data_IF_837302362090
#
_entry.id   IF_837302362090
#
_cell.length_a   1.000
_cell.length_b   1.000
_cell.length_c   1.000
_cell.angle_alpha   90.00
_cell.angle_beta   90.00
_cell.angle_gamma   90.00
#
_symmetry.space_group_name_H-M   'P 1'
#
loop_
_entity.id
_entity.type
_entity.pdbx_description
1 polymer ?
#
# COMPACT_ATOMS: atom_id res chain seq x y z
N UNK A 1 31.04 4.19 -83.68
CA UNK A 1 30.54 2.67 -84.00
C UNK A 1 29.55 2.56 -82.71
N UNK A 2 28.25 2.74 -83.34
CA UNK A 2 27.48 1.75 -83.47
C UNK A 2 27.21 0.75 -82.29
N UNK A 3 26.53 0.64 -81.08
CA UNK A 3 24.70 0.63 -81.10
C UNK A 3 24.87 -1.10 -81.57
N UNK A 4 23.42 -1.26 -80.63
CA UNK A 4 22.36 -2.45 -80.59
C UNK A 4 22.84 -3.09 -79.61
N UNK A 5 21.55 -3.81 -78.62
CA UNK A 5 20.29 -3.08 -78.36
C UNK A 5 19.28 -4.02 -77.45
N UNK A 6 18.63 -3.11 -76.25
CA UNK A 6 17.78 -3.76 -75.69
C UNK A 6 17.25 -3.24 -74.69
N UNK A 7 16.71 -1.87 -74.85
CA UNK A 7 16.24 -0.99 -73.77
C UNK A 7 14.51 -1.35 -73.65
N UNK A 8 13.70 -0.52 -72.72
CA UNK A 8 12.90 -1.02 -71.91
C UNK A 8 11.00 -0.56 -72.24
N UNK A 9 10.31 -0.39 -71.61
CA UNK A 9 10.05 -0.08 -69.84
C UNK A 9 8.82 -0.13 -69.24
N UNK A 10 8.92 -0.07 -68.01
CA UNK A 10 7.45 0.13 -67.33
C UNK A 10 7.37 -0.12 -65.66
N UNK A 11 7.08 1.41 -65.42
CA UNK A 11 6.40 2.00 -63.89
C UNK A 11 5.39 2.64 -64.75
N UNK A 12 4.11 3.33 -64.11
CA UNK A 12 3.34 3.25 -62.30
C UNK A 12 2.32 2.64 -62.49
N UNK A 13 1.78 2.14 -61.29
CA UNK A 13 0.43 2.92 -60.86
C UNK A 13 -0.64 2.24 -61.05
N UNK A 14 -1.88 2.29 -60.10
CA UNK A 14 -3.56 2.54 -59.84
C UNK A 14 -3.75 0.80 -59.65
N UNK A 15 -4.33 0.92 -58.27
CA UNK A 15 -5.51 0.36 -58.30
C UNK A 15 -6.07 -0.51 -58.27
N UNK A 16 -6.72 -1.48 -56.93
CA UNK A 16 -8.37 -1.71 -56.84
C UNK A 16 -8.60 -2.42 -55.79
N UNK A 17 -10.03 -1.60 -54.90
CA UNK A 17 -10.56 -1.96 -53.99
C UNK A 17 -11.24 -3.18 -54.55
N UNK A 18 -11.22 -4.45 -53.18
CA UNK A 18 -12.53 -5.68 -53.57
C UNK A 18 -13.35 -5.65 -52.09
N UNK A 19 -13.82 -5.22 -51.68
CA UNK A 19 -14.94 -5.92 -50.71
C UNK A 19 -15.81 -6.96 -50.88
N UNK A 20 -15.32 -8.23 -50.18
CA UNK A 20 -16.71 -9.47 -49.78
C UNK A 20 -16.22 -9.39 -48.39
N UNK A 21 -17.26 -9.03 -47.83
CA UNK A 21 -18.27 -9.96 -46.91
C UNK A 21 -18.53 -11.32 -46.21
N UNK A 22 -18.59 -11.22 -45.20
CA UNK A 22 -19.25 -11.66 -44.20
C UNK A 22 -18.77 -13.63 -44.53
N UNK A 23 -18.57 -14.16 -42.85
CA UNK A 23 -18.77 -15.45 -42.18
C UNK A 23 -18.10 -15.30 -41.02
N UNK A 24 -19.51 -15.85 -40.38
CA UNK A 24 -19.93 -16.22 -39.47
C UNK A 24 -18.82 -16.41 -37.64
N UNK A 25 -19.32 -15.68 -36.36
CA UNK A 25 -18.96 -16.70 -35.90
C UNK A 25 -19.21 -17.80 -35.10
N UNK A 26 -18.46 -18.61 -34.32
CA UNK A 26 -18.71 -19.72 -34.04
C UNK A 26 -19.53 -19.70 -32.84
N UNK A 27 -20.39 -20.63 -32.85
CA UNK A 27 -21.71 -21.15 -32.02
C UNK A 27 -22.11 -21.42 -30.60
N UNK A 28 -22.95 -20.31 -30.00
CA UNK A 28 -23.35 -21.07 -28.90
C UNK A 28 -23.54 -22.40 -28.31
N UNK A 29 -22.78 -22.99 -27.26
CA UNK A 29 -23.45 -24.50 -26.67
C UNK A 29 -24.38 -23.49 -25.35
N UNK A 30 -25.34 -23.75 -25.43
CA UNK A 30 -26.22 -23.74 -24.62
C UNK A 30 -26.77 -25.35 -24.35
N UNK A 31 -26.91 -25.80 -22.93
CA UNK A 31 -27.91 -26.70 -22.10
C UNK A 31 -27.31 -27.67 -21.77
N UNK A 32 -27.32 -28.31 -20.61
CA UNK A 32 -28.39 -29.33 -19.72
C UNK A 32 -28.54 -28.84 -18.36
N UNK A 33 -29.56 -28.96 -17.86
CA UNK A 33 -30.89 -29.61 -16.97
C UNK A 33 -29.95 -30.78 -15.97
N UNK A 34 -30.40 -30.35 -14.67
CA UNK A 34 -31.55 -30.51 -14.08
C UNK A 34 -31.13 -31.09 -12.71
N UNK A 35 -31.68 -31.07 -11.11
CA UNK A 35 -33.32 -30.69 -10.94
C UNK A 35 -33.47 -29.95 -9.91
N UNK A 36 -34.51 -29.49 -9.53
CA UNK A 36 -35.74 -29.18 -8.68
C UNK A 36 -35.67 -29.83 -7.41
N UNK A 37 -35.98 -29.52 -6.09
CA UNK A 37 -36.81 -29.60 -5.41
C UNK A 37 -37.01 -29.73 -3.59
N UNK A 38 -37.14 -28.85 -2.72
CA UNK A 38 -38.78 -28.60 -2.42
C UNK A 38 -39.14 -28.18 -1.51
N UNK A 39 -39.72 -26.97 -0.80
CA UNK A 39 -40.26 -26.50 0.20
C UNK A 39 -39.29 -25.51 1.26
N UNK A 40 -40.34 -24.38 1.66
CA UNK A 40 -41.50 -24.03 1.69
C UNK A 40 -41.63 -22.40 2.21
N UNK A 41 -42.44 -21.32 1.21
CA UNK A 41 -42.80 -20.52 1.47
C UNK A 41 -44.36 -20.84 2.43
N UNK A 42 -45.10 -19.61 2.72
CA UNK A 42 -45.88 -18.29 2.05
C UNK A 42 -45.91 -17.63 3.22
N UNK A 43 -45.38 -16.45 2.59
CA UNK A 43 -46.26 -15.11 2.19
C UNK A 43 -47.05 -14.31 2.38
N UNK A 44 -47.41 -13.17 1.97
CA UNK A 44 -48.65 -12.12 2.53
C UNK A 44 -48.89 -11.44 3.83
N UNK A 45 -48.19 -9.94 3.60
CA UNK A 45 -48.89 -8.90 3.05
C UNK A 45 -49.97 -8.54 3.34
N UNK A 46 -50.32 -6.97 3.54
CA UNK A 46 -51.73 -6.26 3.63
C UNK A 46 -51.93 -5.69 4.87
N UNK A 47 -51.97 -4.40 5.13
CA UNK A 47 -52.65 -3.68 6.36
C UNK A 47 -54.06 -3.45 6.07
N UNK A 48 -54.61 -2.60 6.51
CA UNK A 48 -56.15 -2.39 7.22
C UNK A 48 -56.53 -2.31 8.34
N UNK A 49 -57.26 -1.36 8.65
CA UNK A 49 -58.67 -1.12 8.93
C UNK A 49 -59.35 -1.89 10.28
N UNK A 50 -59.76 -0.86 11.15
CA UNK A 50 -61.02 -1.28 12.37
C UNK A 50 -62.00 -2.11 12.38
N UNK A 51 -62.29 -1.90 13.69
CA UNK A 51 -63.97 -2.53 13.85
C UNK A 51 -64.52 -3.81 14.09
N UNK A 52 -64.75 -3.71 15.48
CA UNK A 52 -65.90 -4.60 15.94
C UNK A 52 -65.81 -6.11 16.36
N UNK A 53 -66.20 -5.90 18.00
CA UNK A 53 -67.38 -7.22 18.77
C UNK A 53 -66.83 -8.39 18.59
N UNK A 54 -66.45 -8.49 19.64
CA UNK A 54 -67.48 -9.10 20.89
C UNK A 54 -67.25 -9.21 22.24
N UNK A 55 -68.44 -8.62 23.22
CA UNK A 55 -68.12 -8.99 24.52
C UNK A 55 -68.70 -10.19 24.87
N UNK A 56 -68.70 -11.30 25.92
CA UNK A 56 -69.05 -11.93 27.09
C UNK A 56 -68.18 -11.95 28.08
N UNK A 57 -69.39 -11.49 29.47
CA UNK A 57 -68.66 -11.57 30.86
C UNK A 57 -67.90 -11.25 31.83
N UNK A 58 -68.07 -10.56 32.57
CA UNK A 58 -69.03 -10.83 33.83
C UNK A 58 -68.69 -9.57 34.74
N UNK A 59 -70.18 -9.32 35.57
CA UNK A 59 -70.47 -8.43 36.28
C UNK A 59 -70.27 -8.78 37.61
N UNK A 60 -68.66 -8.30 38.31
CA UNK A 60 -68.59 -8.33 39.85
C UNK A 60 -68.48 -6.79 39.99
N UNK A 61 -70.24 -7.10 40.90
CA UNK A 61 -70.15 -5.90 41.93
C UNK A 61 -69.21 -5.99 42.78
N UNK A 62 -67.95 -4.76 42.89
CA UNK A 62 -67.14 -4.81 43.88
C UNK A 62 -67.91 -3.47 44.60
N UNK A 63 -68.11 -3.46 45.88
CA UNK A 63 -68.82 -3.15 46.95
C UNK A 63 -67.91 -1.70 47.27
N UNK A 64 -68.17 -0.49 47.10
CA UNK A 64 -67.64 0.69 47.90
C UNK A 64 -67.49 0.32 49.12
N UNK A 65 -66.29 0.41 49.33
CA UNK A 65 -65.81 0.12 51.01
C UNK A 65 -65.18 1.75 50.93
N UNK A 66 -65.30 2.69 51.57
CA UNK A 66 -64.47 4.13 52.06
C UNK A 66 -63.85 3.60 52.42
N UNK A 67 -62.23 4.49 52.27
CA UNK A 67 -61.23 4.47 52.74
C UNK A 67 -61.03 5.01 53.89
N UNK A 68 -61.06 4.91 55.07
CA UNK A 68 -60.89 5.68 56.47
C UNK A 68 -59.70 6.23 56.00
N UNK A 69 -59.00 7.54 56.34
CA UNK A 69 -57.75 8.25 55.81
C UNK A 69 -57.43 8.41 57.59
N UNK A 70 -56.09 7.59 57.28
CA UNK A 70 -54.73 7.80 58.85
C UNK A 70 -54.31 6.66 58.77
N UNK A 71 -54.17 5.79 58.45
CA UNK A 71 -53.13 4.64 58.54
C UNK A 71 -52.44 3.41 57.68
N UNK A 72 -53.38 3.59 56.85
CA UNK A 72 -52.51 2.56 55.65
C UNK A 72 -51.91 3.41 54.68
N UNK A 73 -51.81 4.35 54.34
CA UNK A 73 -51.30 5.02 53.34
C UNK A 73 -49.53 5.53 53.73
N UNK A 74 -49.02 5.12 54.77
CA UNK A 74 -47.74 5.44 55.34
C UNK A 74 -46.84 4.31 55.18
N UNK A 75 -48.06 3.19 55.46
CA UNK A 75 -47.31 1.82 55.15
C UNK A 75 -47.12 1.39 53.33
N UNK A 76 -48.25 1.48 52.90
CA UNK A 76 -47.83 1.41 51.10
C UNK A 76 -47.09 2.70 50.70
N UNK A 77 -46.71 3.43 51.31
CA UNK A 77 -45.86 4.70 50.59
C UNK A 77 -44.67 4.00 50.94
N UNK A 78 -44.19 3.77 52.07
CA UNK A 78 -42.97 2.87 52.53
C UNK A 78 -42.60 1.77 51.95
N UNK A 79 -43.49 0.54 51.35
CA UNK A 79 -43.61 -0.42 50.85
C UNK A 79 -43.42 0.13 49.62
N UNK A 80 -43.88 0.90 48.56
CA UNK A 80 -43.39 1.37 47.26
C UNK A 80 -41.95 1.93 47.52
N UNK A 81 -41.61 2.78 48.58
CA UNK A 81 -40.09 3.15 48.74
C UNK A 81 -39.08 2.08 48.74
N UNK A 82 -39.56 1.30 49.78
CA UNK A 82 -38.57 -0.19 49.46
C UNK A 82 -39.12 -0.97 48.36
N UNK A 83 -39.55 -1.31 47.34
CA UNK A 83 -39.95 -1.77 45.82
C UNK A 83 -39.01 -0.95 44.87
N UNK A 84 -39.25 0.10 44.84
CA UNK A 84 -38.16 1.11 44.07
C UNK A 84 -36.77 1.13 44.70
N UNK A 85 -36.71 1.16 45.38
CA UNK A 85 -34.87 0.88 46.34
C UNK A 85 -34.59 -0.72 45.44
N UNK A 86 -35.18 -1.60 46.01
CA UNK A 86 -34.86 -3.23 45.72
C UNK A 86 -34.59 -2.52 44.24
N UNK A 87 -35.81 -2.35 43.41
CA UNK A 87 -35.82 -2.21 41.73
C UNK A 87 -34.23 -1.35 41.51
N UNK A 88 -34.10 -0.51 42.11
CA UNK A 88 -32.88 0.26 41.70
C UNK A 88 -31.72 -0.35 42.14
N UNK A 89 -31.31 -1.28 43.55
CA UNK A 89 -29.78 -1.81 43.56
C UNK A 89 -30.28 -2.79 42.86
N UNK A 90 -30.62 -3.59 42.35
CA UNK A 90 -30.79 -4.66 40.89
C UNK A 90 -30.78 -4.20 40.30
N UNK A 91 -30.86 -3.15 39.47
CA UNK A 91 -30.15 -2.39 37.90
C UNK A 91 -29.36 -1.91 37.98
N UNK A 92 -29.06 -1.29 39.47
CA UNK A 92 -27.57 -1.06 39.94
C UNK A 92 -26.39 -1.95 39.48
N UNK A 93 -26.43 -3.20 40.07
CA UNK A 93 -26.12 -4.57 40.19
C UNK A 93 -25.83 -4.92 38.69
N UNK A 94 -27.05 -5.11 37.84
CA UNK A 94 -27.10 -5.42 36.70
C UNK A 94 -26.16 -4.90 35.76
N UNK A 95 -26.06 -3.18 36.18
CA UNK A 95 -25.18 -2.21 35.00
C UNK A 95 -23.60 -2.14 35.53
N UNK A 96 -23.62 -2.66 36.50
CA UNK A 96 -22.14 -3.14 37.11
C UNK A 96 -21.74 -4.06 36.51
N UNK A 97 -22.42 -5.24 36.72
CA UNK A 97 -22.19 -6.48 35.77
C UNK A 97 -21.67 -6.20 34.55
N UNK A 98 -22.38 -5.89 33.47
CA UNK A 98 -22.59 -5.63 32.35
C UNK A 98 -21.48 -4.12 31.69
N UNK A 99 -20.79 -3.40 32.89
CA UNK A 99 -19.51 -2.97 32.97
C UNK A 99 -18.66 -3.66 33.04
N UNK A 100 -18.62 -4.66 33.78
CA UNK A 100 -17.31 -5.66 34.37
C UNK A 100 -16.92 -6.43 33.05
N UNK A 101 -18.32 -7.08 32.68
CA UNK A 101 -18.01 -7.65 31.00
C UNK A 101 -17.69 -7.63 29.83
N UNK A 102 -18.08 -6.03 29.86
CA UNK A 102 -17.14 -4.88 28.68
C UNK A 102 -16.23 -4.64 28.80
N UNK A 103 -15.60 -4.49 30.40
CA UNK A 103 -14.25 -4.08 30.15
C UNK A 103 -13.61 -6.04 30.22
N UNK A 104 -13.79 -6.62 30.33
CA UNK A 104 -13.33 -8.08 30.77
C UNK A 104 -13.38 -8.56 29.35
N UNK A 105 -14.46 -7.86 28.19
CA UNK A 105 -14.29 -8.22 26.59
C UNK A 105 -13.56 -7.12 25.78
N UNK A 106 -13.17 -6.06 26.50
CA UNK A 106 -12.23 -5.36 25.85
C UNK A 106 -10.64 -5.60 26.49
N UNK A 107 -10.78 -6.15 27.51
CA UNK A 107 -8.79 -6.57 28.16
C UNK A 107 -8.84 -7.80 27.12
N UNK A 108 -9.78 -8.76 26.62
CA UNK A 108 -9.05 -9.67 26.20
C UNK A 108 -9.28 -9.50 24.66
N UNK A 109 -9.92 -8.24 24.03
CA UNK A 109 -9.96 -7.76 22.85
C UNK A 109 -8.26 -7.81 21.89
N UNK A 110 -8.16 -6.16 22.80
CA UNK A 110 -6.76 -5.86 23.05
C UNK A 110 -5.82 -6.63 23.55
N UNK A 111 -5.52 -7.76 24.38
CA UNK A 111 -4.43 -8.82 24.40
C UNK A 111 -4.23 -9.80 22.78
N UNK A 112 -6.02 -9.94 22.23
CA UNK A 112 -5.75 -10.39 21.44
C UNK A 112 -5.50 -10.61 20.20
N UNK A 113 -5.38 -8.76 19.94
CA UNK A 113 -4.78 -7.87 19.42
C UNK A 113 -3.25 -7.71 18.99
N UNK A 114 -2.60 -7.33 20.45
CA UNK A 114 -1.19 -7.93 20.65
C UNK A 114 -0.61 -8.78 20.45
N UNK A 115 -1.06 -10.16 20.82
CA UNK A 115 -0.56 -11.58 20.59
C UNK A 115 -0.46 -11.61 19.37
N UNK A 116 -1.73 -11.21 18.51
CA UNK A 116 -2.09 -11.20 17.21
C UNK A 116 -0.68 -10.17 16.20
N UNK A 117 -0.35 -9.60 16.88
CA UNK A 117 0.60 -8.91 16.25
C UNK A 117 1.95 -9.24 16.48
N UNK A 118 2.48 -9.67 17.74
CA UNK A 118 3.20 -10.86 17.48
C UNK A 118 3.76 -11.60 17.00
N UNK A 119 2.57 -12.35 16.74
CA UNK A 119 2.55 -13.76 16.09
C UNK A 119 2.95 -13.92 14.38
N UNK A 120 2.22 -12.82 14.19
CA UNK A 120 1.69 -12.45 12.51
C UNK A 120 2.92 -11.31 12.15
N UNK A 121 3.06 -10.36 13.15
CA UNK A 121 3.97 -9.19 13.12
C UNK A 121 5.78 -9.62 12.78
N UNK A 122 5.46 -10.22 11.47
CA UNK A 122 6.80 -10.70 11.40
C UNK A 122 7.78 -9.92 10.02
N UNK A 123 9.34 -9.75 10.31
CA UNK A 123 9.95 -9.36 9.14
C UNK A 123 9.66 -10.11 8.33
N UNK A 124 9.24 -9.97 7.08
CA UNK A 124 9.09 -10.44 5.80
C UNK A 124 10.21 -10.72 4.55
N UNK A 125 10.96 -11.48 4.48
CA UNK A 125 12.29 -11.19 3.31
C UNK A 125 11.74 -11.55 2.08
N UNK A 126 10.61 -12.13 2.04
CA UNK A 126 10.13 -11.89 0.44
C UNK A 126 10.07 -10.83 0.23
N UNK A 127 8.98 -9.63 0.85
CA UNK A 127 8.27 -8.27 0.62
C UNK A 127 9.92 -7.49 0.20
N UNK A 128 11.25 -7.67 1.41
CA UNK A 128 12.19 -6.89 1.50
C UNK A 128 12.77 -7.14 -0.21
N UNK A 129 13.35 -8.27 -0.60
CA UNK A 129 13.65 -8.49 -1.59
C UNK A 129 13.36 -8.19 -2.77
N UNK A 130 11.71 -8.28 -2.86
CA UNK A 130 11.17 -7.44 -3.94
C UNK A 130 10.70 -6.15 -4.01
N UNK A 131 11.19 -5.46 -2.80
CA UNK A 131 10.96 -4.05 -2.89
C UNK A 131 12.42 -3.29 -2.98
N UNK A 132 13.79 -4.22 -3.17
CA UNK A 132 15.09 -4.10 -3.07
C UNK A 132 14.88 -3.94 -5.20
N UNK A 133 14.40 -5.51 -5.61
CA UNK A 133 14.15 -5.51 -7.11
C UNK A 133 13.84 -4.64 -7.71
N UNK A 134 12.32 -4.28 -7.36
CA UNK A 134 11.51 -2.19 -7.86
C UNK A 134 12.69 -1.55 -7.47
N UNK A 135 13.36 -1.63 -6.53
CA UNK A 135 14.53 -0.23 -5.89
C UNK A 135 15.63 0.06 -7.29
N UNK A 136 16.15 -1.08 -7.24
CA UNK A 136 17.10 -1.37 -8.24
C UNK A 136 16.66 -1.53 -10.05
N UNK A 137 15.85 -1.72 -10.42
CA UNK A 137 14.72 -1.29 -11.75
C UNK A 137 14.53 0.15 -11.97
N UNK A 138 13.70 0.89 -10.99
CA UNK A 138 13.78 2.15 -10.86
C UNK A 138 14.95 2.88 -11.10
N UNK A 139 16.07 2.55 -10.25
CA UNK A 139 17.44 3.58 -10.35
C UNK A 139 17.69 3.43 -11.94
N UNK A 140 18.28 2.36 -12.15
CA UNK A 140 18.53 2.14 -13.74
C UNK A 140 17.71 2.67 -14.62
N UNK A 141 16.33 2.93 -14.57
CA UNK A 141 15.28 3.31 -15.29
C UNK A 141 15.40 5.02 -15.27
N UNK A 142 15.45 5.33 -14.46
CA UNK A 142 15.57 6.84 -14.35
C UNK A 142 16.94 7.32 -14.57
N UNK A 143 17.62 6.66 -13.80
CA UNK A 143 19.00 6.93 -14.29
C UNK A 143 19.26 7.10 -16.17
N UNK A 144 19.13 5.99 -16.42
CA UNK A 144 18.72 5.99 -18.47
C UNK A 144 18.21 7.43 -18.81
N UNK A 145 16.90 7.49 -17.92
CA UNK A 145 16.11 8.98 -18.89
C UNK A 145 17.32 9.98 -18.07
N UNK A 146 17.40 9.97 -16.88
CA UNK A 146 18.49 11.34 -16.71
C UNK A 146 19.35 11.31 -17.84
N UNK A 147 20.60 10.51 -17.50
CA UNK A 147 21.59 10.28 -19.02
C UNK A 147 20.79 10.70 -19.95
N UNK A 148 20.02 9.97 -20.65
CA UNK A 148 19.49 10.68 -22.10
C UNK A 148 19.21 12.15 -21.80
N UNK A 149 18.25 12.77 -21.12
CA UNK A 149 18.20 14.10 -21.13
C UNK A 149 19.44 15.13 -20.65
N UNK A 150 20.61 14.43 -20.34
CA UNK A 150 21.70 15.65 -19.87
C UNK A 150 22.26 14.85 -21.15
N UNK A 151 22.51 14.16 -22.07
CA UNK A 151 23.21 13.92 -23.24
C UNK A 151 22.96 14.80 -24.49
N UNK A 152 21.01 14.74 -24.26
CA UNK A 152 20.46 15.81 -25.23
C UNK A 152 20.92 17.27 -25.05
N UNK A 153 20.34 17.43 -23.51
CA UNK A 153 20.86 19.24 -23.37
C UNK A 153 22.55 19.32 -23.55
N UNK A 154 23.52 18.68 -23.30
CA UNK A 154 24.72 18.68 -23.64
C UNK A 154 24.85 19.71 -24.87
N UNK A 155 24.53 18.29 -25.67
CA UNK A 155 24.35 18.71 -27.61
C UNK A 155 23.83 20.03 -28.25
N UNK A 156 22.65 20.02 -27.06
CA UNK A 156 21.87 21.56 -27.60
C UNK A 156 22.41 22.85 -27.09
N UNK A 157 23.20 22.90 -26.06
CA UNK A 157 24.06 24.01 -25.47
C UNK A 157 25.37 24.25 -26.29
N UNK A 158 26.08 23.14 -26.96
CA UNK A 158 27.21 23.35 -27.43
C UNK A 158 28.22 23.47 -26.47
N UNK A 159 28.08 22.28 -25.16
CA UNK A 159 29.22 22.53 -23.95
C UNK A 159 29.94 21.42 -24.70
N UNK A 160 31.39 22.78 -24.90
CA UNK A 160 32.23 22.22 -25.03
C UNK A 160 33.37 21.51 -23.96
N UNK A 161 33.92 20.44 -23.88
CA UNK A 161 35.25 19.87 -23.60
C UNK A 161 35.69 20.77 -22.59
N UNK A 162 36.15 22.21 -22.74
CA UNK A 162 36.51 23.62 -22.13
C UNK A 162 35.58 24.25 -21.06
N UNK A 163 34.58 24.15 -21.76
CA UNK A 163 33.35 24.64 -20.54
C UNK A 163 32.98 23.50 -19.33
N UNK A 164 33.14 22.43 -19.54
CA UNK A 164 32.76 21.30 -18.71
C UNK A 164 34.42 21.34 -17.83
N UNK A 165 35.82 20.98 -18.17
CA UNK A 165 36.49 21.45 -17.62
C UNK A 165 36.82 22.98 -16.49
N UNK A 166 36.12 23.98 -17.02
CA UNK A 166 35.81 25.40 -16.07
C UNK A 166 34.74 25.16 -15.25
N UNK A 167 33.79 24.37 -15.17
CA UNK A 167 32.89 23.80 -14.54
C UNK A 167 32.44 22.64 -14.06
N UNK A 168 33.75 22.06 -14.15
CA UNK A 168 33.60 20.70 -13.42
C UNK A 168 33.12 20.25 -11.71
N UNK A 169 33.10 21.26 -11.19
CA UNK A 169 32.99 21.11 -10.09
C UNK A 169 31.17 21.61 -9.57
N UNK A 170 30.51 22.82 -10.46
CA UNK A 170 28.91 22.59 -10.33
C UNK A 170 28.65 21.50 -11.20
N UNK A 171 28.52 21.02 -12.15
CA UNK A 171 28.18 20.07 -12.94
C UNK A 171 28.39 18.50 -12.04
N UNK A 172 29.21 18.32 -11.59
CA UNK A 172 29.40 17.40 -10.87
C UNK A 172 28.40 17.24 -9.42
N UNK A 173 28.47 18.18 -8.70
CA UNK A 173 27.12 18.59 -8.20
C UNK A 173 25.88 18.44 -8.02
N UNK A 174 25.57 18.75 -9.45
CA UNK A 174 24.22 18.99 -9.43
C UNK A 174 23.88 17.63 -10.25
N UNK A 175 25.20 16.94 -10.90
CA UNK A 175 25.04 15.35 -11.36
C UNK A 175 24.95 14.69 -9.93
N UNK A 176 25.82 14.91 -9.23
CA UNK A 176 25.61 14.11 -7.82
C UNK A 176 24.42 13.92 -6.91
N UNK A 177 23.65 15.22 -6.94
CA UNK A 177 22.29 15.69 -6.41
C UNK A 177 21.27 14.72 -7.40
N UNK A 178 21.18 14.98 -8.60
CA UNK A 178 20.30 14.14 -9.37
C UNK A 178 20.19 12.62 -9.30
N UNK A 179 21.49 12.54 -9.57
CA UNK A 179 21.70 10.96 -8.66
C UNK A 179 20.91 10.01 -7.54
N UNK A 180 21.40 10.89 -6.34
CA UNK A 180 20.92 10.88 -5.47
C UNK A 180 19.41 10.91 -5.33
N UNK A 181 18.69 12.43 -6.10
CA UNK A 181 17.27 11.93 -6.08
C UNK A 181 16.62 10.70 -6.71
N UNK A 182 17.31 10.61 -7.95
CA UNK A 182 17.03 9.61 -8.40
C UNK A 182 17.03 8.02 -7.39
N UNK A 183 18.02 8.08 -6.53
CA UNK A 183 17.91 6.69 -5.74
C UNK A 183 17.26 7.40 -4.54
N UNK A 184 16.79 8.25 -3.68
CA UNK A 184 15.51 8.22 -2.90
C UNK A 184 14.18 7.78 -3.38
N UNK A 185 14.00 8.69 -4.90
CA UNK A 185 12.70 7.94 -5.45
C UNK A 185 12.65 6.57 -5.83
N UNK A 186 13.50 5.93 -6.53
CA UNK A 186 13.52 4.53 -6.50
C UNK A 186 13.66 3.48 -5.17
N UNK A 187 14.60 3.79 -4.01
CA UNK A 187 14.00 3.12 -3.12
C UNK A 187 13.16 4.07 -1.96
N UNK A 188 12.54 4.47 -2.58
CA UNK A 188 10.92 4.87 -1.68
C UNK A 188 10.08 4.36 -2.54
N UNK A 189 10.01 4.18 -3.80
CA UNK A 189 9.00 3.09 -4.27
C UNK A 189 9.27 1.40 -3.76
N UNK A 190 10.79 1.16 -4.06
CA UNK A 190 11.03 0.09 -3.66
C UNK A 190 10.16 0.15 -1.85
N UNK A 191 10.40 0.36 -0.99
CA UNK A 191 9.97 0.42 0.12
C UNK A 191 8.84 0.67 0.13
N UNK A 192 8.17 0.91 -0.93
CA UNK A 192 6.57 1.44 -0.73
C UNK A 192 5.73 0.24 -1.25
N UNK A 193 6.43 -0.55 -2.32
CA UNK A 193 6.32 -1.99 -2.69
C UNK A 193 5.98 -3.27 -1.29
N UNK A 194 7.09 -2.76 -0.82
CA UNK A 194 7.13 -3.93 0.28
C UNK A 194 6.39 -3.77 1.31
N UNK A 195 5.79 -2.40 1.77
CA UNK A 195 5.32 -2.06 2.97
C UNK A 195 3.64 -2.59 2.28
N UNK A 196 3.33 -2.63 0.87
CA UNK A 196 1.90 -2.86 0.82
C UNK A 196 1.99 -4.92 0.88
N UNK A 197 2.85 -5.29 0.59
CA UNK A 197 3.04 -7.03 0.93
C UNK A 197 3.14 -7.03 2.44
N UNK A 198 3.24 -6.38 3.17
CA UNK A 198 3.60 -6.48 4.83
C UNK A 198 2.21 -5.86 5.84
N UNK A 199 1.49 -6.80 6.43
CA UNK A 199 0.16 -6.29 7.11
C UNK A 199 0.71 -5.00 8.16
N UNK A 200 1.27 -5.26 8.96
CA UNK A 200 1.99 -5.29 9.91
C UNK A 200 3.12 -4.00 10.47
N UNK A 201 4.15 -4.19 9.61
CA UNK A 201 5.15 -2.98 10.18
C UNK A 201 5.77 -3.06 8.89
N UNK A 202 5.24 -2.11 7.82
CA UNK A 202 5.47 -1.22 6.97
C UNK A 202 6.98 -0.53 6.67
N UNK A 203 7.15 0.47 7.65
CA UNK A 203 8.41 0.75 8.36
C UNK A 203 9.43 -0.32 8.11
N UNK A 204 9.44 -1.49 8.61
CA UNK A 204 10.34 -1.91 8.93
C UNK A 204 10.89 -3.01 7.66
N UNK A 205 9.83 -3.10 7.06
CA UNK A 205 10.02 -3.76 5.62
C UNK A 205 10.85 -2.75 4.61
N UNK A 206 10.28 -1.43 4.71
CA UNK A 206 11.62 -0.71 4.37
C UNK A 206 13.31 -0.41 4.39
N UNK A 207 12.84 -0.39 5.81
CA UNK A 207 14.28 -0.76 6.24
C UNK A 207 14.87 -2.44 5.93
N UNK A 208 14.07 -3.20 5.73
CA UNK A 208 14.77 -4.64 5.06
C UNK A 208 15.20 -4.53 3.29
N UNK A 209 14.31 -3.75 2.96
CA UNK A 209 14.81 -3.40 1.16
C UNK A 209 16.18 -2.54 1.35
N UNK A 210 16.06 -1.09 2.46
CA UNK A 210 18.18 -0.93 2.32
C UNK A 210 18.80 -2.03 2.88
N UNK A 211 18.43 -2.85 3.92
CA UNK A 211 19.54 -3.26 4.66
C UNK A 211 19.59 -4.80 3.20
N UNK A 212 18.79 -4.97 2.75
CA UNK A 212 19.23 -5.91 1.39
C UNK A 212 20.29 -5.33 0.49
N UNK A 213 19.69 -3.83 -0.12
CA UNK A 213 20.13 -3.36 -1.01
C UNK A 213 21.52 -3.20 -0.10
N UNK A 214 22.13 -2.67 0.65
CA UNK A 214 23.10 -2.76 1.43
C UNK A 214 24.44 -3.84 1.38
N UNK A 215 23.61 -5.18 1.72
CA UNK A 215 24.32 -6.39 1.85
C UNK A 215 24.62 -6.97 0.31
N UNK A 216 23.70 -6.94 -0.65
CA UNK A 216 23.96 -6.85 -2.09
C UNK A 216 25.00 -6.17 -2.47
N UNK A 217 25.52 -4.72 -2.18
CA UNK A 217 26.37 -3.33 -2.85
C UNK A 217 27.57 -3.99 -2.07
N UNK A 218 27.84 -4.13 -0.79
CA UNK A 218 28.82 -4.83 -0.19
C UNK A 218 29.41 -6.18 -0.62
N UNK A 219 28.79 -6.72 -1.06
CA UNK A 219 28.91 -8.32 -2.26
C UNK A 219 29.19 -7.85 -2.70
N UNK A 220 28.58 -6.97 -4.36
CA UNK A 220 28.79 -6.29 -5.29
C UNK A 220 30.60 -5.77 -5.66
N UNK A 221 30.85 -5.12 -4.10
CA UNK A 221 32.32 -4.41 -3.82
C UNK A 221 32.98 -5.74 -3.99
N UNK A 222 33.16 -6.39 -2.61
CA UNK A 222 33.55 -7.46 -2.36
C UNK A 222 34.12 -8.33 -3.94
N UNK A 223 32.85 -8.65 -4.95
CA UNK A 223 33.27 -9.27 -5.96
C UNK A 223 34.04 -8.36 -6.94
N UNK A 224 33.78 -7.59 -7.04
CA UNK A 224 34.85 -6.47 -7.62
C UNK A 224 36.38 -6.30 -7.41
N UNK A 225 36.73 -6.38 -6.06
CA UNK A 225 37.60 -6.69 -5.34
C UNK A 225 38.14 -7.94 -5.90
N UNK A 226 37.83 -8.97 -5.60
CA UNK A 226 38.23 -10.11 -6.40
C UNK A 226 38.88 -10.44 -7.32
N UNK A 227 37.40 -10.04 -8.58
CA UNK A 227 37.39 -9.90 -10.17
C UNK A 227 38.83 -8.59 -10.46
N UNK A 228 38.51 -7.84 -9.80
CA UNK A 228 39.39 -6.68 -10.67
C UNK A 228 40.78 -6.69 -10.88
N UNK A 229 41.76 -7.31 -10.07
CA UNK A 229 43.14 -7.75 -9.96
C UNK A 229 43.27 -7.71 -11.71
N UNK A 230 42.28 -8.34 -12.81
CA UNK A 230 42.84 -9.06 -14.17
C UNK A 230 42.47 -7.54 -14.75
N UNK A 231 41.46 -6.84 -14.04
CA UNK A 231 40.87 -5.63 -14.94
C UNK A 231 41.90 -4.45 -14.61
N UNK A 232 42.86 -4.15 -14.17
CA UNK A 232 43.82 -2.88 -13.53
C UNK A 232 43.60 -1.68 -14.95
N UNK A 233 42.91 -1.14 -15.05
CA UNK A 233 42.70 -0.65 -16.62
C UNK A 233 43.13 0.91 -16.16
N UNK A 234 43.53 0.95 -15.00
CA UNK A 234 43.83 2.38 -14.14
C UNK A 234 45.70 2.08 -15.07
N UNK A 235 46.30 1.12 -13.99
CA UNK A 235 47.78 1.15 -14.89
C UNK A 235 47.80 0.68 -16.46
N UNK A 236 47.11 0.72 -17.03
CA UNK A 236 46.96 0.55 -18.28
C UNK A 236 46.94 2.25 -19.29
N UNK A 237 46.57 3.35 -18.79
CA UNK A 237 46.56 4.51 -18.92
C UNK A 237 47.65 5.04 -17.94
N UNK A 238 48.52 5.66 -18.90
CA UNK A 238 49.34 6.52 -17.98
C UNK A 238 48.48 8.25 -17.80
N UNK A 239 48.11 8.21 -16.71
CA UNK A 239 47.25 9.00 -16.82
C UNK A 239 48.47 10.26 -15.63
N UNK A 240 48.32 11.55 -16.75
CA UNK A 240 49.64 12.79 -15.71
C UNK A 240 48.81 12.60 -14.36
N UNK A 241 49.68 12.71 -13.66
CA UNK A 241 49.07 12.70 -11.73
C UNK A 241 48.91 14.18 -11.75
N UNK A 242 47.84 15.00 -11.77
CA UNK A 242 47.56 16.73 -11.34
C UNK A 242 47.31 15.88 -10.26
N UNK A 243 47.94 16.77 -9.35
CA UNK A 243 48.30 16.84 -7.83
C UNK A 243 46.49 17.70 -7.70
N UNK A 244 45.98 16.96 -7.28
CA UNK A 244 44.57 17.04 -6.40
C UNK A 244 44.99 17.20 -4.63
N UNK A 245 44.10 18.29 -3.91
CA UNK A 245 44.35 17.57 -2.42
C UNK A 245 43.36 16.83 -2.03
N UNK A 246 43.99 15.44 -2.10
CA UNK A 246 43.74 13.85 -1.57
C UNK A 246 42.40 14.10 -0.26
N UNK A 247 42.95 15.13 0.34
CA UNK A 247 41.69 15.77 1.92
C UNK A 247 40.38 15.96 1.52
N UNK A 248 40.47 17.05 0.62
CA UNK A 248 38.87 17.59 0.29
C UNK A 248 38.23 16.61 -0.79
N UNK A 249 39.01 15.75 -1.33
CA UNK A 249 38.22 14.38 -2.14
C UNK A 249 37.82 13.35 -1.53
N UNK A 250 38.42 13.26 -0.11
CA UNK A 250 38.22 12.28 0.77
C UNK A 250 37.11 12.78 1.17
N UNK A 251 36.73 14.13 2.01
CA UNK A 251 35.42 14.30 2.72
C UNK A 251 34.32 14.68 1.95
N UNK A 252 34.84 15.22 0.33
CA UNK A 252 33.46 15.48 -0.26
C UNK A 252 32.74 14.06 -0.77
N UNK A 253 33.99 13.07 -0.89
CA UNK A 253 32.88 11.88 -0.96
C UNK A 253 32.41 11.02 0.04
N UNK A 254 33.05 11.12 1.43
CA UNK A 254 32.56 10.63 2.53
C UNK A 254 31.24 11.48 2.91
N UNK A 255 31.19 12.70 2.71
CA UNK A 255 29.83 13.72 2.81
C UNK A 255 28.84 12.94 1.44
N UNK A 256 29.41 12.81 0.28
CA UNK A 256 28.34 12.20 -0.48
C UNK A 256 27.89 10.91 -0.44
N UNK A 257 29.04 9.86 0.13
CA UNK A 257 28.61 8.59 0.60
C UNK A 257 27.04 8.25 2.26
N UNK A 258 27.72 9.02 2.83
CA UNK A 258 26.51 9.68 3.78
C UNK A 258 25.25 10.34 3.73
N UNK A 259 25.33 11.31 2.60
CA UNK A 259 23.96 12.14 1.89
C UNK A 259 23.30 10.55 0.86
N UNK A 260 23.80 9.67 0.31
CA UNK A 260 23.33 8.72 -0.36
C UNK A 260 22.43 7.26 1.02
N UNK A 261 24.02 7.29 1.91
CA UNK A 261 23.30 5.91 2.93
C UNK A 261 22.13 6.95 3.23
N UNK A 262 22.14 7.41 4.20
CA UNK A 262 20.76 8.35 5.31
C UNK A 262 20.01 9.07 4.06
N UNK A 263 20.02 9.23 3.36
CA UNK A 263 18.84 9.83 2.13
C UNK A 263 18.48 8.34 1.53
N UNK A 264 18.74 6.92 0.92
CA UNK A 264 18.06 6.14 0.45
C UNK A 264 17.40 5.42 1.51
N UNK A 265 18.24 5.22 3.12
CA UNK A 265 17.38 4.82 4.43
C UNK A 265 16.30 5.62 4.28
N UNK A 266 16.05 7.19 4.66
CA UNK A 266 15.28 7.70 4.87
C UNK A 266 14.02 7.58 4.07
N UNK A 267 14.13 7.45 2.72
CA UNK A 267 13.02 7.24 1.80
C UNK A 267 12.57 5.59 1.76
N UNK A 268 13.22 4.81 1.61
CA UNK A 268 12.68 3.58 1.98
C UNK A 268 11.95 3.21 3.15
N UNK A 269 12.22 3.76 4.11
CA UNK A 269 11.66 3.51 5.66
C UNK A 269 10.08 4.69 5.10
N UNK A 270 10.00 5.89 4.47
CA UNK A 270 9.29 6.67 4.20
C UNK A 270 7.96 5.80 3.23
N UNK A 271 9.11 5.24 2.57
CA UNK A 271 8.06 4.64 1.72
C UNK A 271 7.46 3.54 1.58
N UNK A 272 8.12 2.38 2.72
CA UNK A 272 7.14 1.71 3.77
C UNK A 272 6.25 1.91 4.40
N UNK A 273 6.47 2.78 4.96
CA UNK A 273 5.11 3.80 6.06
C UNK A 273 4.56 4.21 5.01
N UNK A 274 4.17 4.77 3.94
CA UNK A 274 3.63 4.94 3.33
C UNK A 274 2.42 3.69 2.65
N UNK A 275 3.32 2.73 2.11
CA UNK A 275 2.47 1.68 1.56
C UNK A 275 1.44 1.03 3.10
N UNK A 276 2.02 1.54 3.86
CA UNK A 276 1.09 0.51 4.87
C UNK A 276 0.21 1.34 4.97
N UNK A 277 -0.19 2.26 5.17
CA UNK A 277 -1.26 3.62 5.24
C UNK A 277 -2.35 3.12 5.02
N UNK A 278 -2.94 2.26 3.96
CA UNK A 278 -3.84 2.08 3.35
C UNK A 278 -4.74 0.69 4.44
N UNK A 279 -3.76 0.46 4.39
CA UNK A 279 -4.45 -1.39 5.54
C UNK A 279 -4.86 -0.84 7.10
N UNK A 280 -4.16 0.28 7.70
CA UNK A 280 -4.80 0.62 8.72
C UNK A 280 -6.23 1.94 8.71
N UNK A 281 -6.22 2.55 7.83
CA UNK A 281 -7.61 2.96 7.25
C UNK A 281 -8.71 2.29 6.73
N UNK A 282 -8.35 0.98 6.50
CA UNK A 282 -9.52 0.38 6.20
C UNK A 282 -9.67 -0.59 7.62
N UNK A 283 -8.93 -1.16 8.42
CA UNK A 283 -9.08 -1.54 9.54
C UNK A 283 -9.77 -1.10 10.89
N UNK A 284 -9.28 0.70 10.92
CA UNK A 284 -10.17 1.52 11.67
C UNK A 284 -11.94 1.46 11.18
N UNK A 285 -12.04 1.58 9.81
CA UNK A 285 -13.46 1.97 9.56
C UNK A 285 -14.41 0.52 9.87
N UNK A 286 -13.59 -0.62 9.86
CA UNK A 286 -13.99 -1.96 10.13
C UNK A 286 -14.23 -2.52 11.25
N UNK A 287 -13.31 -2.41 12.24
CA UNK A 287 -13.59 -1.88 13.72
C UNK A 287 -14.76 -1.60 14.39
#
# INVERSE_FOLDING_TARGET
MTDATGRPPGDPSLGEAGSTSAGDPPPDVASSHTPSHLGDSPTESAGATSTESLRDTTTETRTSTTPTPGATSLDNQLDHEREVRERTEERDVARRELEDMRHRHEAEYVESESLRRDEYGGFNWGAAIFGWLVAIALTVLLASIAGAIAAAVGESLNFTQSDAERQAGDVGIATGIGLLVVLMIAYFAGGYVAGRMSRYDGGRQGLGVWLIGLVVSALAVGLGILFGQEYDIFDRVNLPNIPFPTDEIATAGLIALAAVVLGTLLAAFLGGKMGQRYHTKIDRITA
#
